data_IF_870681626047
#
_entry.id   IF_870681626047
#
_cell.length_a   1.000
_cell.length_b   1.000
_cell.length_c   1.000
_cell.angle_alpha   90.00
_cell.angle_beta   90.00
_cell.angle_gamma   90.00
#
_symmetry.space_group_name_H-M   'P 1'
#
loop_
_entity.id
_entity.type
_entity.pdbx_description
1 polymer ?
#
# COMPACT_ATOMS: atom_id res chain seq x y z
N UNK A 1 -3.96 5.10 15.15
CA UNK A 1 -5.10 5.27 14.29
C UNK A 1 -5.51 6.48 13.84
N UNK A 2 -6.44 7.00 15.41
CA UNK A 2 -6.91 7.95 15.65
C UNK A 2 -6.09 9.30 15.11
N UNK A 3 -4.90 9.46 15.95
CA UNK A 3 -4.42 10.83 16.20
C UNK A 3 -3.07 11.57 14.84
N UNK A 4 -3.60 10.78 13.54
CA UNK A 4 -3.36 11.00 12.18
C UNK A 4 -4.42 11.92 11.70
N UNK A 5 -5.68 11.78 11.85
CA UNK A 5 -6.52 12.72 11.35
C UNK A 5 -7.61 13.47 12.05
N UNK A 6 -7.40 13.84 13.22
CA UNK A 6 -8.62 14.28 13.89
C UNK A 6 -8.45 15.84 14.11
N UNK A 7 -7.86 16.39 13.11
CA UNK A 7 -8.04 17.87 12.51
C UNK A 7 -8.13 17.90 10.93
N UNK A 8 -9.17 18.10 10.98
CA UNK A 8 -9.26 18.27 8.93
C UNK A 8 -8.46 19.67 8.76
N UNK A 9 -8.17 19.52 7.86
CA UNK A 9 -7.48 20.88 7.15
C UNK A 9 -8.35 22.22 7.46
N UNK A 10 -8.32 23.30 8.27
CA UNK A 10 -9.01 24.16 8.12
C UNK A 10 -9.53 24.63 6.55
N UNK A 11 -10.77 24.75 6.48
CA UNK A 11 -11.46 24.80 5.51
C UNK A 11 -10.77 26.26 4.89
N UNK A 12 -10.74 27.30 5.66
CA UNK A 12 -10.33 28.48 4.97
C UNK A 12 -8.77 28.98 4.46
N UNK A 13 -8.31 28.01 4.64
CA UNK A 13 -6.77 27.60 4.02
C UNK A 13 -7.02 27.38 2.38
N UNK A 14 -8.08 26.09 2.42
CA UNK A 14 -8.23 25.23 1.23
C UNK A 14 -8.80 26.50 0.40
N UNK A 15 -9.06 27.57 0.73
CA UNK A 15 -9.81 28.72 0.06
C UNK A 15 -9.08 29.75 0.19
N UNK A 16 -8.11 29.94 0.52
CA UNK A 16 -6.80 30.63 0.34
C UNK A 16 -5.97 30.68 -0.88
N UNK A 17 -5.96 29.21 -1.23
CA UNK A 17 -5.28 28.38 -2.11
C UNK A 17 -5.62 28.68 -3.25
N UNK A 18 -7.60 28.02 -3.58
CA UNK A 18 -8.11 28.77 -5.02
C UNK A 18 -8.14 29.87 -4.80
N UNK A 19 -8.12 30.88 -3.96
CA UNK A 19 -8.33 32.16 -4.31
C UNK A 19 -7.19 32.72 -5.08
N UNK A 20 -6.12 32.39 -4.17
CA UNK A 20 -4.54 32.58 -5.06
C UNK A 20 -4.28 32.05 -6.42
N UNK A 21 -4.86 30.96 -6.63
CA UNK A 21 -5.06 30.31 -8.05
C UNK A 21 -6.02 30.92 -8.98
N UNK A 22 -6.82 31.85 -8.60
CA UNK A 22 -8.03 32.44 -9.23
C UNK A 22 -7.36 34.21 -10.36
N UNK A 23 -6.80 34.64 -8.90
CA UNK A 23 -5.44 35.79 -8.84
C UNK A 23 -4.56 36.11 -9.89
N UNK A 24 -3.98 34.20 -9.64
CA UNK A 24 -2.90 34.19 -10.54
C UNK A 24 -3.19 33.82 -12.23
N UNK A 25 -4.37 33.26 -12.12
CA UNK A 25 -5.19 32.71 -13.38
C UNK A 25 -5.57 34.24 -14.25
N UNK A 26 -5.81 35.37 -13.86
CA UNK A 26 -5.86 36.73 -14.17
C UNK A 26 -4.44 37.34 -14.37
N UNK A 27 -4.12 37.21 -13.20
CA UNK A 27 -2.48 38.05 -13.12
C UNK A 27 -1.10 37.37 -14.21
N UNK A 28 -1.30 36.16 -14.53
CA UNK A 28 -0.36 35.11 -15.73
C UNK A 28 -0.24 36.06 -17.30
N UNK A 29 -1.40 35.89 -17.68
CA UNK A 29 -1.99 36.71 -18.82
C UNK A 29 -1.63 38.43 -18.91
N UNK A 30 -1.64 38.70 -18.01
CA UNK A 30 -1.50 39.84 -18.04
C UNK A 30 0.01 40.50 -17.96
N UNK A 31 0.89 39.99 -17.18
CA UNK A 31 2.43 39.88 -17.37
C UNK A 31 2.97 39.22 -18.56
N UNK A 32 1.83 38.20 -18.92
CA UNK A 32 2.63 37.57 -20.12
C UNK A 32 2.80 38.69 -21.46
N UNK A 33 1.99 39.08 -21.63
CA UNK A 33 1.44 40.41 -22.34
C UNK A 33 2.45 40.72 -22.42
N UNK A 34 3.58 41.54 -21.76
CA UNK A 34 4.62 42.52 -21.25
C UNK A 34 5.78 41.74 -21.87
N UNK A 35 6.23 40.51 -20.88
CA UNK A 35 6.90 39.79 -21.04
C UNK A 35 7.46 39.21 -22.49
N UNK A 36 6.43 38.68 -22.87
CA UNK A 36 7.11 38.09 -24.32
C UNK A 36 6.42 38.96 -25.42
N UNK A 37 7.41 38.84 -26.57
CA UNK A 37 6.89 39.70 -27.92
C UNK A 37 5.55 38.96 -28.45
N UNK A 38 6.16 37.35 -28.85
CA UNK A 38 5.18 36.51 -29.62
C UNK A 38 3.74 36.31 -28.89
N UNK A 39 2.40 36.66 -29.44
CA UNK A 39 0.87 36.12 -28.94
C UNK A 39 1.23 34.62 -28.73
N UNK A 40 2.23 34.04 -29.59
CA UNK A 40 1.41 32.49 -29.64
C UNK A 40 2.21 31.51 -28.04
N UNK A 41 3.53 32.14 -28.22
CA UNK A 41 4.54 31.62 -26.91
C UNK A 41 3.45 32.40 -25.46
N UNK A 42 3.37 33.61 -25.51
CA UNK A 42 2.57 33.69 -24.56
C UNK A 42 0.91 33.27 -24.09
N UNK A 43 0.52 32.34 -25.11
CA UNK A 43 -0.62 32.23 -25.03
C UNK A 43 -0.60 30.43 -24.96
N UNK A 44 0.46 30.19 -25.61
CA UNK A 44 1.04 28.39 -24.98
C UNK A 44 1.46 29.24 -24.06
N UNK A 45 2.50 29.46 -22.94
CA UNK A 45 2.62 29.66 -21.93
C UNK A 45 1.89 29.62 -20.68
N UNK A 46 0.76 30.96 -21.11
CA UNK A 46 -0.37 31.06 -20.04
C UNK A 46 -1.33 30.08 -19.92
N UNK A 47 -1.18 28.56 -21.29
CA UNK A 47 -1.98 27.61 -20.77
C UNK A 47 -1.31 26.47 -19.77
N UNK A 48 -0.02 26.39 -20.41
CA UNK A 48 0.77 25.38 -19.40
C UNK A 48 1.32 25.68 -17.86
N UNK A 49 1.19 27.10 -17.70
CA UNK A 49 2.21 27.06 -16.28
C UNK A 49 0.05 27.32 -15.66
N UNK A 50 -0.90 27.91 -16.29
CA UNK A 50 -2.28 27.65 -15.54
C UNK A 50 -2.98 26.22 -15.72
N UNK A 51 -2.67 25.30 -16.06
CA UNK A 51 -2.79 23.85 -16.22
C UNK A 51 -2.01 23.27 -15.23
N UNK A 52 -0.40 23.50 -15.36
CA UNK A 52 0.03 22.43 -14.19
C UNK A 52 -0.50 23.08 -12.50
N UNK A 53 -0.87 24.14 -12.64
CA UNK A 53 -1.26 24.62 -11.17
C UNK A 53 -2.91 24.27 -10.99
N UNK A 54 -3.31 24.42 -12.04
CA UNK A 54 -4.90 23.78 -11.26
C UNK A 54 -4.41 22.10 -11.15
N UNK A 55 -3.42 20.93 -12.38
CA UNK A 55 -3.56 20.06 -12.08
C UNK A 55 -2.88 19.65 -10.43
N UNK A 56 -1.74 20.45 -10.21
CA UNK A 56 -0.71 19.91 -9.16
C UNK A 56 -1.77 20.69 -7.77
N UNK A 57 -2.73 21.69 -7.83
CA UNK A 57 -4.20 21.71 -6.61
C UNK A 57 -5.06 20.64 -6.56
N UNK A 58 -5.51 20.48 -7.94
CA UNK A 58 -6.27 18.56 -7.68
C UNK A 58 -5.80 17.36 -7.35
N UNK A 59 -4.32 17.36 -7.25
CA UNK A 59 -3.42 15.88 -6.58
C UNK A 59 -3.33 16.40 -5.65
N UNK A 60 -2.81 17.43 -4.75
CA UNK A 60 -2.85 17.98 -3.48
C UNK A 60 -4.20 17.34 -2.47
N UNK A 61 -5.70 17.62 -3.33
CA UNK A 61 -6.87 17.68 -2.69
C UNK A 61 -6.72 15.99 -2.54
N UNK A 62 -6.49 15.38 -3.61
CA UNK A 62 -6.14 14.04 -3.23
C UNK A 62 -5.06 13.23 -2.13
N UNK A 63 -4.04 13.72 -2.11
CA UNK A 63 -3.07 13.13 -1.45
C UNK A 63 -3.34 13.76 0.24
N UNK A 64 -4.25 14.93 0.26
CA UNK A 64 -4.46 14.70 1.73
C UNK A 64 -5.83 14.02 2.62
N UNK A 65 -6.16 13.24 1.03
CA UNK A 65 -7.42 11.96 2.45
C UNK A 65 -6.71 11.16 1.28
N UNK A 66 -5.70 10.44 1.92
CA UNK A 66 -4.56 8.57 1.82
C UNK A 66 -5.69 7.91 2.81
N UNK A 67 -6.72 8.28 3.21
CA UNK A 67 -7.83 7.31 3.83
C UNK A 67 -9.03 7.04 3.23
N UNK A 68 -9.14 7.43 2.28
CA UNK A 68 -11.04 7.18 1.53
C UNK A 68 -11.05 6.60 0.89
N UNK A 69 -11.53 6.23 -0.07
CA UNK A 69 -11.88 5.01 -1.12
C UNK A 69 -11.86 4.61 -2.77
N UNK A 70 -10.52 5.31 -2.46
CA UNK A 70 -10.42 6.00 -4.31
C UNK A 70 -8.85 4.62 -4.56
N UNK A 71 -9.07 4.54 -5.36
CA UNK A 71 -8.00 3.40 -5.96
C UNK A 71 -6.76 3.33 -5.75
N UNK A 72 -6.02 4.94 -5.37
CA UNK A 72 -4.78 4.96 -4.78
C UNK A 72 -4.62 5.35 -3.35
N UNK A 73 -5.92 5.06 -2.49
CA UNK A 73 -5.96 5.53 -1.41
C UNK A 73 -5.14 3.92 -0.48
N UNK A 74 -4.93 3.73 0.73
CA UNK A 74 -4.12 3.22 1.72
C UNK A 74 -5.28 2.03 1.92
N UNK A 75 -5.44 0.73 1.74
CA UNK A 75 -5.85 -0.28 1.69
C UNK A 75 -6.13 -0.44 3.19
N UNK A 76 -6.92 -0.13 3.79
CA UNK A 76 -7.30 0.04 5.36
C UNK A 76 -7.69 -1.16 5.52
N UNK A 77 -8.50 -1.76 4.74
CA UNK A 77 -9.22 -3.14 5.01
C UNK A 77 -8.48 -4.27 5.35
N UNK A 78 -7.34 -4.01 4.40
CA UNK A 78 -6.09 -4.95 4.05
C UNK A 78 -4.93 -5.21 5.05
N UNK A 79 -4.71 -3.96 5.62
CA UNK A 79 -4.22 -3.46 6.96
C UNK A 79 -4.94 -3.81 8.36
N UNK A 80 -6.07 -3.61 8.64
CA UNK A 80 -6.81 -4.08 9.31
C UNK A 80 -7.05 -5.60 9.81
N UNK A 81 -7.14 -6.66 8.74
CA UNK A 81 -7.15 -7.76 8.85
C UNK A 81 -5.41 -8.16 8.94
N UNK A 82 -4.23 -7.63 8.49
CA UNK A 82 -2.86 -7.75 9.12
C UNK A 82 -2.57 -7.95 10.31
N UNK A 83 -2.96 -6.77 10.99
CA UNK A 83 -3.53 -6.15 12.19
C UNK A 83 -3.84 -7.36 13.06
N UNK A 84 -5.26 -7.69 12.56
CA UNK A 84 -5.87 -9.05 13.75
C UNK A 84 -5.09 -9.98 13.56
N UNK A 85 -4.67 -10.42 12.68
CA UNK A 85 -3.73 -11.55 12.27
C UNK A 85 -2.50 -11.48 13.31
N UNK A 86 -1.63 -10.24 13.85
CA UNK A 86 -0.82 -10.28 14.40
C UNK A 86 -1.06 -10.68 15.91
N UNK A 87 -2.00 -9.43 15.87
CA UNK A 87 -2.46 -9.76 17.42
C UNK A 87 -3.41 -11.40 17.58
N UNK A 88 -3.43 -12.11 16.73
CA UNK A 88 -4.14 -13.43 16.96
C UNK A 88 -2.75 -14.41 17.37
N UNK A 89 -1.41 -14.14 16.74
CA UNK A 89 0.28 -14.47 16.82
C UNK A 89 0.64 -14.38 18.03
N UNK A 90 0.36 -12.65 18.29
CA UNK A 90 0.82 -12.60 20.14
C UNK A 90 0.31 -13.47 21.20
N UNK A 91 -0.92 -13.68 21.03
CA UNK A 91 -2.27 -14.70 21.68
C UNK A 91 -1.21 -16.02 21.77
N UNK A 92 -0.59 -16.68 21.52
CA UNK A 92 0.65 -18.02 21.02
C UNK A 92 1.03 -18.03 22.42
N UNK A 93 0.97 -18.76 23.13
CA UNK A 93 1.77 -18.96 24.63
C UNK A 93 3.89 -19.03 23.94
N UNK A 94 4.04 -19.22 22.73
CA UNK A 94 5.49 -19.19 21.98
C UNK A 94 5.69 -17.63 22.06
N UNK A 95 4.68 -16.89 21.43
CA UNK A 95 5.34 -15.17 21.41
C UNK A 95 5.01 -15.03 22.23
N UNK A 96 4.55 -15.56 23.70
CA UNK A 96 4.45 -14.62 25.09
C UNK A 96 5.68 -14.91 25.84
N UNK A 97 6.64 -15.81 25.01
CA UNK A 97 8.56 -15.72 25.78
C UNK A 97 8.98 -15.34 25.29
N UNK A 98 10.12 -14.47 25.53
CA UNK A 98 11.30 -13.29 24.85
C UNK A 98 12.29 -15.13 24.17
N UNK A 99 12.74 -15.06 23.45
CA UNK A 99 13.44 -15.88 22.86
C UNK A 99 14.85 -15.30 23.74
N UNK A 100 15.43 -16.96 24.32
CA UNK A 100 16.49 -16.27 25.23
C UNK A 100 17.90 -16.24 24.06
N UNK A 101 18.54 -15.29 24.09
CA UNK A 101 19.70 -15.09 23.34
C UNK A 101 20.76 -15.32 24.18
N UNK A 102 21.38 -16.33 23.87
CA UNK A 102 22.60 -17.12 23.87
C UNK A 102 23.89 -16.15 23.10
N UNK A 103 24.81 -15.20 24.20
CA UNK A 103 26.09 -15.26 23.02
C UNK A 103 27.14 -16.69 23.15
N UNK A 104 26.77 -17.40 22.10
CA UNK A 104 27.63 -19.08 21.81
C UNK A 104 29.03 -17.94 21.57
N UNK A 105 30.14 -17.78 22.35
CA UNK A 105 31.30 -17.76 21.74
C UNK A 105 31.84 -18.70 20.92
N UNK A 106 31.18 -18.71 19.35
CA UNK A 106 31.46 -19.72 18.58
C UNK A 106 32.56 -19.09 17.54
N UNK A 107 33.91 -19.05 17.83
CA UNK A 107 35.03 -18.50 17.28
C UNK A 107 34.80 -18.92 15.29
N UNK A 108 33.80 -19.66 14.74
CA UNK A 108 33.12 -19.75 13.74
C UNK A 108 32.17 -19.13 13.05
N UNK A 109 31.10 -18.79 14.49
CA UNK A 109 29.92 -18.11 14.26
C UNK A 109 29.43 -17.15 13.36
N UNK A 110 30.43 -16.48 12.30
CA UNK A 110 30.29 -15.17 11.97
C UNK A 110 29.42 -15.46 10.61
N UNK A 111 28.43 -16.14 10.51
CA UNK A 111 27.31 -16.30 9.51
C UNK A 111 26.20 -15.30 9.73
N UNK A 112 25.97 -13.74 9.34
CA UNK A 112 25.05 -13.17 9.84
C UNK A 112 23.76 -13.68 9.52
N UNK A 113 22.60 -13.53 10.20
CA UNK A 113 21.66 -14.43 10.03
C UNK A 113 20.72 -13.30 8.96
N UNK A 114 20.65 -13.61 8.06
CA UNK A 114 19.38 -13.32 7.21
C UNK A 114 18.42 -12.87 7.43
N UNK A 115 17.74 -11.58 7.71
CA UNK A 115 16.73 -10.94 8.22
C UNK A 115 15.62 -11.95 7.50
N UNK A 116 15.21 -12.33 7.58
CA UNK A 116 13.92 -12.94 7.05
C UNK A 116 12.63 -12.40 7.42
N UNK A 117 12.06 -12.19 6.13
CA UNK A 117 10.39 -11.30 6.41
C UNK A 117 9.44 -11.98 7.27
N UNK A 118 8.82 -11.00 7.70
CA UNK A 118 7.65 -11.72 8.79
C UNK A 118 6.93 -13.00 8.49
N UNK A 119 6.31 -12.87 7.35
CA UNK A 119 5.56 -13.53 6.68
C UNK A 119 6.35 -15.45 6.42
N UNK A 120 8.08 -15.35 5.91
CA UNK A 120 8.62 -16.51 6.40
C UNK A 120 8.58 -17.25 7.83
N UNK A 121 9.42 -16.18 8.67
CA UNK A 121 9.47 -16.57 10.12
C UNK A 121 8.32 -17.35 10.41
N UNK A 122 6.98 -16.88 10.26
CA UNK A 122 5.62 -17.69 10.53
C UNK A 122 5.64 -18.38 9.61
N UNK A 123 6.41 -19.35 8.30
CA UNK A 123 5.92 -20.00 7.65
C UNK A 123 6.59 -21.68 8.59
N UNK A 124 7.98 -20.90 8.70
CA UNK A 124 8.89 -21.78 9.27
C UNK A 124 8.77 -21.89 10.52
N UNK A 125 8.02 -21.00 11.58
CA UNK A 125 7.87 -21.24 13.24
C UNK A 125 6.38 -22.36 12.83
N UNK A 126 5.40 -22.57 11.54
CA UNK A 126 4.70 -23.85 11.81
C UNK A 126 5.04 -25.04 11.30
N UNK A 127 6.82 -24.85 10.71
CA UNK A 127 7.28 -26.73 10.75
C UNK A 127 7.82 -26.52 11.52
N UNK A 128 8.78 -25.35 12.44
CA UNK A 128 9.08 -25.96 13.93
C UNK A 128 8.48 -26.24 15.09
N UNK A 129 7.17 -25.53 15.07
CA UNK A 129 6.39 -25.94 16.63
C UNK A 129 5.96 -27.21 16.10
N UNK A 130 5.62 -28.12 15.36
CA UNK A 130 5.28 -29.16 14.70
C UNK A 130 6.03 -30.21 15.30
N UNK A 131 7.45 -30.33 15.68
CA UNK A 131 7.90 -30.71 15.89
C UNK A 131 7.83 -31.37 17.70
N UNK A 132 7.51 -30.69 18.18
CA UNK A 132 7.34 -30.32 20.15
C UNK A 132 6.35 -30.91 20.17
N UNK A 133 5.24 -30.58 19.81
CA UNK A 133 3.80 -30.66 19.64
C UNK A 133 3.67 -32.37 20.53
N UNK A 134 3.14 -32.66 21.16
CA UNK A 134 2.61 -33.77 21.79
C UNK A 134 1.00 -34.43 21.01
N UNK A 135 0.91 -36.14 20.72
CA UNK A 135 0.34 -36.41 20.16
C UNK A 135 -1.24 -35.53 20.28
N UNK A 136 -1.54 -35.21 21.73
CA UNK A 136 -2.68 -34.96 22.06
C UNK A 136 -2.92 -33.41 21.03
N UNK A 137 -2.14 -32.64 20.96
CA UNK A 137 -2.02 -31.15 20.72
C UNK A 137 -1.87 -31.23 19.48
N UNK A 138 -1.29 -32.11 18.61
CA UNK A 138 -1.44 -32.27 17.09
C UNK A 138 -3.22 -32.66 16.40
N UNK A 139 -3.71 -33.59 17.31
CA UNK A 139 -5.14 -33.56 17.13
C UNK A 139 -5.98 -32.40 16.89
N UNK A 140 -5.72 -31.71 18.26
CA UNK A 140 -6.11 -30.37 18.14
C UNK A 140 -6.00 -29.34 17.82
N UNK A 141 -4.48 -29.12 17.20
CA UNK A 141 -4.76 -28.28 15.99
C UNK A 141 -5.03 -28.71 14.49
N UNK A 142 -4.81 -30.22 14.33
CA UNK A 142 -5.27 -30.62 12.88
C UNK A 142 -7.31 -29.62 13.02
N UNK A 143 -7.67 -30.58 14.53
CA UNK A 143 -9.44 -30.16 14.82
C UNK A 143 -9.60 -28.45 14.56
N UNK A 144 -8.32 -28.20 14.59
CA UNK A 144 -8.67 -26.50 14.54
C UNK A 144 -8.66 -25.94 13.18
N UNK A 145 -7.52 -26.43 12.51
CA UNK A 145 -7.15 -26.72 11.23
C UNK A 145 -8.82 -26.92 10.26
N UNK A 146 -9.21 -27.74 10.60
CA UNK A 146 -10.74 -28.26 10.10
C UNK A 146 -12.12 -27.09 9.99
N UNK A 147 -12.16 -26.56 11.28
CA UNK A 147 -13.14 -25.84 11.65
C UNK A 147 -12.30 -24.51 10.94
N UNK A 148 -11.43 -23.95 10.64
CA UNK A 148 -10.85 -22.76 9.82
C UNK A 148 -11.09 -22.62 8.18
N UNK A 149 -10.95 -24.31 7.67
CA UNK A 149 -10.89 -24.39 6.65
C UNK A 149 -12.48 -24.42 6.04
N UNK A 150 -13.36 -24.71 7.13
CA UNK A 150 -14.71 -24.87 6.85
C UNK A 150 -15.29 -23.17 7.10
N UNK A 151 -14.42 -22.75 8.20
CA UNK A 151 -15.08 -21.09 7.92
C UNK A 151 -14.33 -20.22 7.06
N UNK A 152 -13.30 -20.55 6.23
CA UNK A 152 -12.68 -19.78 4.63
C UNK A 152 -14.41 -19.68 3.46
N UNK A 153 -14.40 -18.36 3.46
CA UNK A 153 -15.37 -18.83 2.44
C UNK A 153 -14.51 -19.28 1.06
N UNK A 154 -15.71 -20.13 0.75
CA UNK A 154 -15.47 -20.96 -0.79
C UNK A 154 -15.64 -20.01 -2.24
N UNK A 155 -13.73 -19.69 -1.64
CA UNK A 155 -13.18 -19.28 -3.17
C UNK A 155 -13.14 -20.26 -4.11
N UNK A 156 -14.26 -20.92 -4.61
CA UNK A 156 -13.89 -22.21 -5.89
C UNK A 156 -14.33 -21.25 -6.82
N UNK A 157 -13.69 -21.68 -7.76
CA UNK A 157 -13.41 -21.32 -9.41
C UNK A 157 -13.29 -20.41 -10.29
N UNK A 158 -12.31 -19.63 -10.69
CA UNK A 158 -12.38 -19.34 -11.99
C UNK A 158 -10.75 -19.75 -12.22
N UNK A 159 -10.17 -20.22 -12.84
CA UNK A 159 -9.09 -20.56 -13.43
C UNK A 159 -9.70 -21.84 -14.16
N UNK A 160 -9.83 -21.84 -15.89
CA UNK A 160 -9.38 -22.24 -16.85
C UNK A 160 -9.88 -21.78 -17.94
N UNK A 161 -8.87 -21.70 -18.94
CA UNK A 161 -9.38 -21.99 -20.69
C UNK A 161 -10.60 -21.02 -21.21
N UNK A 162 -9.55 -19.67 -21.40
CA UNK A 162 -9.77 -19.54 -23.38
C UNK A 162 -8.53 -19.34 -23.71
N UNK A 163 -7.47 -20.45 -23.80
CA UNK A 163 -6.37 -20.66 -24.55
C UNK A 163 -7.16 -20.89 -26.32
N UNK A 164 -7.88 -20.29 -26.37
CA UNK A 164 -8.07 -19.82 -28.21
C UNK A 164 -7.61 -19.33 -29.07
N UNK A 165 -6.56 -20.22 -30.18
CA UNK A 165 -5.70 -19.74 -30.60
C UNK A 165 -6.23 -18.59 -32.36
N UNK A 166 -5.10 -17.54 -32.21
CA UNK A 166 -5.38 -16.87 -33.47
C UNK A 166 -3.82 -16.55 -33.73
N UNK A 167 -4.02 -16.99 -34.68
CA UNK A 167 -2.24 -16.70 -35.74
C UNK A 167 -2.13 -14.94 -36.38
N UNK A 168 -1.12 -14.86 -36.11
CA UNK A 168 -0.64 -13.88 -37.02
C UNK A 168 -1.05 -13.12 -38.01
N UNK A 169 -0.38 -11.42 -37.48
CA UNK A 169 -0.19 -10.87 -38.60
C UNK A 169 0.73 -9.40 -37.85
N UNK A 170 1.64 -9.52 -38.44
CA UNK A 170 3.13 -9.08 -38.03
C UNK A 170 2.61 -7.71 -39.41
N UNK A 171 2.08 -6.73 -39.32
CA UNK A 171 2.21 -5.42 -39.67
C UNK A 171 3.23 -4.69 -39.58
N UNK A 172 4.50 -4.47 -40.74
CA UNK A 172 5.75 -3.93 -40.77
C UNK A 172 4.77 -2.58 -41.70
N UNK A 173 5.77 -1.45 -42.19
CA UNK A 173 5.65 -0.59 -42.94
C UNK A 173 4.90 1.10 -42.12
N UNK A 174 5.42 2.58 -41.79
CA UNK A 174 6.40 2.94 -42.94
C UNK A 174 6.86 3.66 -42.50
#
# INVERSE_FOLDING_TARGET
>A
AERIQEIPFPFPYAQLITFMLMVHWITTPLIAREVMDSVLVSALTCFFVTFVLWCLAFITIEMDQPFGEDPNDLPLHDMQRDFNESLVTLMYPLAQQAPTFSFGEDPNAAKPVARKNLGQVVADDFSGAHACLSESERERVQKMASIRALAAPSLKHNSLASKESRPRQRKTWS
#
